data_IF_972122633582
#
_entry.id   IF_972122633582
#
_cell.length_a   1.000
_cell.length_b   1.000
_cell.length_c   1.000
_cell.angle_alpha   90.00
_cell.angle_beta   90.00
_cell.angle_gamma   90.00
#
_symmetry.space_group_name_H-M   'P 1'
#
loop_
_entity.id
_entity.type
_entity.pdbx_description
1 polymer ?
#
# COMPACT_ATOMS: atom_id res chain seq x y z
N UNK A 1 45.21 4.36 -22.87
CA UNK A 1 44.61 2.56 -22.86
C UNK A 1 44.09 2.43 -21.12
N UNK A 2 45.18 3.70 -20.10
CA UNK A 2 44.88 3.13 -19.17
C UNK A 2 43.67 4.16 -18.42
N UNK A 3 43.25 5.27 -19.17
CA UNK A 3 42.50 6.29 -18.80
C UNK A 3 40.71 6.00 -18.98
N UNK A 4 40.69 4.81 -19.99
CA UNK A 4 39.40 4.16 -20.26
C UNK A 4 39.49 3.19 -19.17
N UNK A 5 40.12 2.39 -19.18
CA UNK A 5 39.96 1.46 -17.87
C UNK A 5 39.39 1.98 -16.68
N UNK A 6 40.21 2.77 -16.25
CA UNK A 6 39.80 4.05 -15.13
C UNK A 6 38.32 4.35 -15.15
N UNK A 7 37.58 4.96 -15.72
CA UNK A 7 36.38 5.12 -16.07
C UNK A 7 35.24 4.21 -16.36
N UNK A 8 35.81 3.43 -16.86
CA UNK A 8 34.99 1.81 -16.91
C UNK A 8 34.65 1.38 -15.55
N UNK A 9 36.09 1.88 -14.27
CA UNK A 9 36.06 0.85 -13.15
C UNK A 9 34.93 2.05 -11.91
N UNK A 10 34.92 3.36 -12.78
CA UNK A 10 34.90 3.97 -11.86
C UNK A 10 32.76 4.26 -12.29
N UNK A 11 32.65 3.89 -13.50
CA UNK A 11 31.54 3.69 -13.64
C UNK A 11 30.54 2.51 -12.93
N UNK A 12 31.17 1.70 -13.01
CA UNK A 12 31.01 -0.05 -11.93
C UNK A 12 30.86 0.15 -10.85
N UNK A 13 31.31 1.25 -9.94
CA UNK A 13 31.37 1.42 -8.74
C UNK A 13 30.70 1.88 -7.71
N UNK A 14 29.48 2.41 -8.71
CA UNK A 14 28.49 3.16 -8.54
C UNK A 14 26.74 2.44 -7.97
N UNK A 15 26.91 1.37 -8.72
CA UNK A 15 25.55 0.86 -8.77
C UNK A 15 25.83 -0.15 -7.73
N UNK A 16 25.89 0.28 -6.02
CA UNK A 16 24.89 0.19 -4.94
C UNK A 16 23.78 -0.08 -5.32
N UNK A 17 23.09 -1.31 -6.00
CA UNK A 17 21.54 -1.10 -5.90
C UNK A 17 21.16 -1.63 -4.64
N UNK A 18 21.07 -0.53 -4.40
CA UNK A 18 19.74 -0.04 -3.19
C UNK A 18 18.63 -0.87 -3.46
N UNK A 19 18.27 -2.14 -2.83
CA UNK A 19 17.19 -2.93 -3.20
C UNK A 19 15.74 -2.14 -2.64
N UNK A 20 15.29 -0.72 -2.89
CA UNK A 20 14.47 0.02 -3.02
C UNK A 20 13.24 -1.13 -2.63
N UNK A 21 12.93 -0.95 -1.46
CA UNK A 21 11.76 -2.02 -0.67
C UNK A 21 10.87 -0.86 -1.23
N UNK A 22 9.72 -1.87 -2.37
CA UNK A 22 8.66 -0.66 -3.08
C UNK A 22 7.25 -1.63 -2.46
N UNK A 23 6.35 -0.36 -2.80
CA UNK A 23 4.77 -0.65 -2.45
C UNK A 23 4.47 -0.35 -3.80
N UNK A 24 3.37 -1.31 -4.16
CA UNK A 24 2.79 -0.99 -5.43
C UNK A 24 0.75 -1.30 -5.08
N UNK A 25 -0.07 -0.09 -5.75
CA UNK A 25 -1.28 -0.61 -5.27
C UNK A 25 -2.33 -0.28 -6.96
N UNK A 26 -3.51 -1.40 -6.72
CA UNK A 26 -3.51 -1.60 -8.26
C UNK A 26 -5.65 -1.40 -7.38
N UNK A 27 -6.15 -0.63 -8.62
CA UNK A 27 -5.98 -0.37 -9.48
C UNK A 27 -5.76 1.32 -8.94
N UNK A 28 -4.76 2.52 -9.53
CA UNK A 28 -4.86 3.42 -9.63
C UNK A 28 -6.11 4.72 -8.82
N UNK A 29 -7.05 4.56 -9.51
CA UNK A 29 -8.42 4.85 -8.87
C UNK A 29 -9.31 4.22 -9.74
N UNK A 30 -10.49 4.42 -8.48
CA UNK A 30 -11.41 3.52 -9.26
C UNK A 30 -12.65 4.20 -8.89
N UNK A 31 -13.84 4.03 -9.30
CA UNK A 31 -15.09 4.52 -9.18
C UNK A 31 -16.33 2.89 -9.55
N UNK A 32 -16.98 3.24 -7.95
CA UNK A 32 -17.83 2.17 -7.54
C UNK A 32 -18.93 2.54 -7.65
N UNK A 33 -20.37 2.27 -7.97
CA UNK A 33 -21.73 2.59 -8.04
C UNK A 33 -22.13 2.41 -6.16
N UNK A 34 -22.64 2.50 -5.73
CA UNK A 34 -23.51 2.54 -4.26
C UNK A 34 -23.79 1.17 -3.95
N UNK A 35 -23.45 0.07 -3.22
CA UNK A 35 -23.98 -0.98 -2.71
C UNK A 35 -23.08 -1.98 -3.52
N UNK A 36 -22.20 -1.85 -4.77
CA UNK A 36 -21.55 -2.46 -5.54
C UNK A 36 -20.00 -3.11 -4.41
N UNK A 37 -18.92 -3.54 -4.78
CA UNK A 37 -17.90 -4.12 -4.41
C UNK A 37 -16.52 -3.96 -4.68
N UNK A 38 -15.84 -2.96 -4.10
CA UNK A 38 -14.30 -2.21 -4.45
C UNK A 38 -13.36 -3.74 -3.57
N UNK A 39 -12.51 -3.87 -4.56
CA UNK A 39 -11.05 -4.51 -3.91
C UNK A 39 -10.14 -3.72 -4.60
N UNK A 40 -9.18 -3.36 -3.13
CA UNK A 40 -7.77 -2.78 -3.69
C UNK A 40 -6.76 -3.79 -3.17
N UNK A 41 -6.13 -3.94 -4.42
CA UNK A 41 -4.62 -5.08 -4.22
C UNK A 41 -3.50 -3.97 -3.56
N UNK A 42 -2.72 -4.37 -2.84
CA UNK A 42 -1.30 -3.97 -2.90
C UNK A 42 -0.17 -4.99 -2.77
N UNK A 43 1.02 -4.60 -3.37
CA UNK A 43 1.95 -5.34 -3.60
C UNK A 43 3.33 -5.26 -2.75
N UNK A 44 4.06 -5.70 -2.06
CA UNK A 44 4.84 -5.47 -1.79
C UNK A 44 6.66 -6.37 -2.17
N UNK A 45 7.62 -5.73 -2.40
CA UNK A 45 8.65 -5.96 -3.29
C UNK A 45 9.28 -7.25 -2.00
N UNK A 46 8.98 -7.21 -0.86
CA UNK A 46 9.56 -8.12 0.11
C UNK A 46 8.23 -9.13 0.55
N UNK A 47 8.43 -9.57 1.53
CA UNK A 47 7.70 -10.59 2.75
C UNK A 47 7.67 -9.63 3.55
N UNK A 48 6.25 -9.63 4.08
CA UNK A 48 5.95 -9.34 5.19
C UNK A 48 5.30 -9.73 5.90
N UNK A 49 5.87 -9.99 7.52
CA UNK A 49 5.33 -10.49 8.62
C UNK A 49 3.26 -10.35 9.24
N UNK A 50 2.46 -10.72 9.02
CA UNK A 50 1.32 -10.42 9.52
C UNK A 50 1.16 -9.52 10.29
N UNK A 51 2.03 -9.45 11.73
CA UNK A 51 1.84 -8.16 12.60
C UNK A 51 2.38 -6.42 11.70
N UNK A 52 2.78 -6.91 11.04
CA UNK A 52 3.80 -5.39 10.05
C UNK A 52 2.43 -4.80 9.10
N UNK A 53 1.37 -4.86 8.82
CA UNK A 53 1.08 -4.69 7.68
C UNK A 53 -0.80 -3.73 7.94
N UNK A 54 -0.83 -3.09 6.95
CA UNK A 54 -1.79 -1.60 7.64
C UNK A 54 -2.73 -1.66 6.68
N UNK A 55 -4.04 -1.36 6.57
CA UNK A 55 -4.88 -0.61 5.28
C UNK A 55 -5.39 0.79 6.29
N UNK A 56 -4.87 1.97 5.56
CA UNK A 56 -5.92 3.07 6.02
C UNK A 56 -6.72 3.80 5.08
N UNK A 57 -7.63 4.77 5.68
CA UNK A 57 -8.77 5.57 4.58
C UNK A 57 -7.70 6.92 5.43
N UNK A 58 -8.02 8.04 4.24
CA UNK A 58 -7.93 9.32 4.49
C UNK A 58 -8.93 10.34 3.36
N UNK A 59 -9.62 10.72 3.96
CA UNK A 59 -10.67 11.64 3.11
C UNK A 59 -10.01 12.87 3.28
N UNK A 60 -10.60 13.72 1.96
CA UNK A 60 -9.92 14.99 2.05
C UNK A 60 -10.21 15.71 3.44
N UNK A 61 -8.80 17.09 3.54
CA UNK A 61 -9.06 17.25 4.43
C UNK A 61 -8.63 16.82 5.68
N UNK A 62 -8.55 15.14 6.12
CA UNK A 62 -8.75 14.65 7.40
C UNK A 62 -7.40 13.86 7.54
N UNK A 63 -7.01 13.67 8.63
CA UNK A 63 -5.93 12.87 8.94
C UNK A 63 -6.36 11.06 8.48
N UNK A 64 -5.03 10.61 7.83
CA UNK A 64 -4.88 9.35 8.08
C UNK A 64 -6.08 8.36 9.09
N UNK A 65 -7.08 7.71 8.89
CA UNK A 65 -7.53 6.78 9.47
C UNK A 65 -6.98 5.21 9.38
N UNK A 66 -6.90 4.56 10.38
CA UNK A 66 -6.64 3.00 10.08
C UNK A 66 -7.79 1.87 10.18
N UNK A 67 -7.70 1.45 9.06
CA UNK A 67 -9.20 0.59 8.86
C UNK A 67 -9.05 -0.86 8.95
N UNK A 68 -7.76 -1.34 8.91
CA UNK A 68 -7.18 -2.88 9.26
C UNK A 68 -5.84 -2.93 9.65
N UNK A 69 -5.91 -3.25 10.81
CA UNK A 69 -4.28 -3.76 11.25
C UNK A 69 -4.03 -5.66 10.97
N UNK A 70 -2.55 -5.44 11.21
CA UNK A 70 -2.49 -7.20 11.41
C UNK A 70 -3.02 -7.70 9.84
N UNK A 71 -3.02 -7.56 8.35
CA UNK A 71 -3.80 -7.75 7.50
C UNK A 71 -4.88 -8.21 7.57
N UNK A 72 -5.80 -8.50 8.53
CA UNK A 72 -7.27 -8.91 8.64
C UNK A 72 -7.81 -8.61 9.32
N UNK A 73 -7.06 -7.78 10.38
CA UNK A 73 -7.72 -7.39 12.24
C UNK A 73 -8.44 -6.54 11.68
N UNK A 74 -9.75 -6.19 11.45
CA UNK A 74 -10.74 -4.89 11.89
C UNK A 74 -10.50 -4.12 13.09
N UNK A 75 -9.86 -2.68 12.88
CA UNK A 75 -10.58 -1.76 13.32
C UNK A 75 -11.41 -1.55 14.64
N UNK A 76 -11.51 -1.26 15.65
CA UNK A 76 -12.88 -1.09 16.15
C UNK A 76 -13.66 0.29 15.34
N UNK A 77 -14.76 -0.01 15.82
CA UNK A 77 -15.71 0.92 14.91
C UNK A 77 -15.50 1.31 13.36
N UNK A 78 -14.87 0.31 12.81
CA UNK A 78 -14.90 0.14 11.56
C UNK A 78 -15.81 -0.92 11.15
N UNK A 79 -16.70 -0.32 10.28
CA UNK A 79 -17.95 -1.23 9.89
C UNK A 79 -17.54 -2.71 8.95
N UNK A 80 -18.99 -3.22 9.46
CA UNK A 80 -18.44 -4.83 9.07
C UNK A 80 -18.13 -5.35 7.79
N UNK A 81 -18.60 -4.43 6.97
CA UNK A 81 -18.72 -4.10 5.08
C UNK A 81 -16.95 -4.35 4.44
N UNK A 82 -15.99 -3.97 5.30
CA UNK A 82 -14.18 -3.37 5.22
C UNK A 82 -13.47 -4.86 5.73
N UNK A 83 -12.69 -5.75 4.92
CA UNK A 83 -12.13 -6.80 5.24
C UNK A 83 -10.71 -6.45 4.45
N UNK A 84 -9.89 -7.29 5.37
CA UNK A 84 -8.28 -7.42 4.75
C UNK A 84 -8.20 -8.63 4.42
N UNK A 85 -7.23 -9.26 3.78
CA UNK A 85 -6.86 -10.41 3.20
C UNK A 85 -5.30 -10.32 2.59
N UNK A 86 -4.71 -11.47 2.75
CA UNK A 86 -3.32 -12.06 2.13
C UNK A 86 -2.22 -12.19 2.70
N UNK A 87 -1.35 -12.27 2.07
CA UNK A 87 0.13 -13.24 2.96
C UNK A 87 1.22 -12.83 2.34
N UNK A 88 2.18 -13.33 2.82
CA UNK A 88 3.74 -13.13 2.20
C UNK A 88 3.75 -11.38 1.55
N UNK A 89 3.78 -11.13 0.37
CA UNK A 89 4.06 -9.74 -0.31
C UNK A 89 2.47 -9.34 -1.26
N UNK A 90 1.52 -9.99 -1.35
CA UNK A 90 0.06 -9.89 -2.12
C UNK A 90 -0.69 -9.88 -0.75
N UNK A 91 -1.57 -8.02 -0.72
CA UNK A 91 -2.76 -8.28 0.18
C UNK A 91 -4.04 -7.60 -0.50
N UNK A 92 -4.71 -7.37 0.03
CA UNK A 92 -6.13 -6.95 -0.66
C UNK A 92 -6.83 -6.29 0.68
N UNK A 93 -7.55 -4.91 0.45
CA UNK A 93 -8.64 -4.75 0.83
C UNK A 93 -10.09 -5.03 0.37
N UNK A 94 -10.96 -5.14 0.75
CA UNK A 94 -12.43 -5.94 0.37
C UNK A 94 -13.47 -4.51 0.79
N UNK A 95 -14.23 -3.64 0.46
CA UNK A 95 -15.05 -3.61 0.87
C UNK A 95 -16.57 -3.62 0.06
N UNK A 96 -17.38 -4.59 0.55
CA UNK A 96 -18.46 -4.96 0.54
C UNK A 96 -19.46 -3.61 0.29
N UNK A 97 -20.38 -3.58 -0.71
CA UNK A 97 -21.81 -2.59 -0.22
C UNK A 97 -21.63 -1.37 0.15
N UNK A 98 -20.58 -0.80 -1.28
CA UNK A 98 -19.85 0.27 -1.11
C UNK A 98 -21.05 1.92 -0.69
N UNK A 99 -20.76 2.57 -0.03
CA UNK A 99 -21.47 3.92 0.37
C UNK A 99 -20.72 5.23 -0.16
N UNK A 100 -21.69 6.08 -0.55
CA UNK A 100 -21.05 7.65 -0.60
C UNK A 100 -19.98 7.91 0.15
N UNK A 101 -20.10 7.67 1.40
CA UNK A 101 -19.31 8.56 1.91
C UNK A 101 -17.63 7.39 2.57
N UNK A 102 -17.38 6.52 1.70
CA UNK A 102 -16.57 5.30 1.16
C UNK A 102 -15.60 6.10 0.39
N UNK A 103 -15.77 7.29 -0.51
CA UNK A 103 -15.17 7.88 -1.38
C UNK A 103 -13.73 8.82 -0.62
N UNK A 104 -12.56 8.54 -0.72
CA UNK A 104 -11.26 8.32 -0.01
C UNK A 104 -10.33 8.17 -1.10
N UNK A 105 -9.07 8.66 -0.15
CA UNK A 105 -8.03 8.16 -0.60
C UNK A 105 -7.50 6.95 0.49
N UNK A 106 -7.04 5.45 -0.10
CA UNK A 106 -6.80 4.41 0.27
C UNK A 106 -5.17 3.63 -0.03
N UNK A 107 -4.70 3.51 1.49
CA UNK A 107 -3.11 2.87 1.28
C UNK A 107 -2.71 2.07 2.25
N UNK A 108 -1.95 1.32 1.55
CA UNK A 108 -1.40 -0.18 2.51
C UNK A 108 0.28 0.68 2.77
N UNK A 109 0.06 0.00 4.13
CA UNK A 109 1.90 0.42 4.47
C UNK A 109 1.90 -0.83 5.10
N UNK A 110 3.67 -1.06 5.12
CA UNK A 110 3.93 -2.24 6.07
C UNK A 110 5.09 -1.77 7.17
N UNK A 111 5.36 -2.38 8.00
CA UNK A 111 6.85 -2.06 8.64
C UNK A 111 7.54 -2.88 8.85
N UNK A 112 9.16 -3.03 8.38
CA UNK A 112 9.95 -3.96 8.17
C UNK A 112 10.76 -4.06 9.67
N UNK A 113 10.99 -5.21 10.15
CA UNK A 113 10.97 -5.75 11.45
C UNK A 113 12.47 -5.07 11.50
N UNK A 114 13.13 -4.42 10.49
CA UNK A 114 14.63 -3.55 10.46
C UNK A 114 14.59 -2.63 10.86
N UNK A 115 14.64 -2.03 12.61
CA UNK A 115 15.36 -0.83 12.94
C UNK A 115 14.73 0.87 12.03
N UNK A 116 14.59 0.60 11.61
CA UNK A 116 14.17 1.74 10.20
C UNK A 116 12.82 1.47 9.82
N UNK A 117 11.99 3.19 10.47
CA UNK A 117 10.55 3.10 9.55
C UNK A 117 10.29 3.23 7.60
N UNK A 118 10.84 2.26 7.38
CA UNK A 118 10.80 2.59 5.61
C UNK A 118 9.06 2.88 5.29
N UNK A 119 8.66 4.08 5.20
CA UNK A 119 7.51 4.69 4.63
C UNK A 119 7.62 4.51 2.94
N UNK A 120 7.49 3.71 2.57
CA UNK A 120 7.15 3.24 0.85
C UNK A 120 5.63 3.27 0.79
N UNK A 121 5.45 4.68 0.47
CA UNK A 121 3.92 5.05 0.30
C UNK A 121 3.67 4.95 -1.09
N UNK A 122 2.51 4.04 -1.48
CA UNK A 122 1.76 4.22 -2.76
C UNK A 122 0.32 4.62 -2.64
N UNK A 123 -0.45 5.48 -3.38
CA UNK A 123 -2.11 5.62 -2.68
C UNK A 123 -2.75 5.57 -3.88
N UNK A 124 -4.35 4.97 -3.81
CA UNK A 124 -4.96 4.66 -4.30
C UNK A 124 -6.19 5.69 -4.41
N UNK A 125 -6.93 6.38 -4.98
CA UNK A 125 -7.78 7.47 -5.13
C UNK A 125 -9.16 6.18 -5.44
N UNK A 126 -10.05 6.73 -4.54
CA UNK A 126 -11.75 6.43 -4.58
C UNK A 126 -12.71 7.18 -4.68
N UNK A 127 -13.16 7.33 -5.98
CA UNK A 127 -13.86 8.75 -6.49
C UNK A 127 -15.22 7.98 -6.30
N UNK A 128 -15.67 9.40 -5.60
CA UNK A 128 -17.45 9.44 -5.71
C UNK A 128 -18.18 8.67 -6.69
N UNK A 129 -19.37 8.13 -6.57
CA UNK A 129 -20.16 7.61 -7.72
C UNK A 129 -20.74 8.72 -8.00
N UNK A 130 -20.59 8.83 -9.26
CA UNK A 130 -21.69 10.20 -10.00
C UNK A 130 -23.03 10.11 -9.74
#
# INVERSE_FOLDING_TARGET
MSLIIIFICTLALCTRGSRAQTVTQSPAVKSVSPGGTLTISCKTSVEVYSNCFFWYQQKPGEAPKLLIKYISTRESGIPDRFSGSGSGSDFTLTISRVQTDDAADYYCMYVPNVSGWMFTQCFITVQKPQ
#
